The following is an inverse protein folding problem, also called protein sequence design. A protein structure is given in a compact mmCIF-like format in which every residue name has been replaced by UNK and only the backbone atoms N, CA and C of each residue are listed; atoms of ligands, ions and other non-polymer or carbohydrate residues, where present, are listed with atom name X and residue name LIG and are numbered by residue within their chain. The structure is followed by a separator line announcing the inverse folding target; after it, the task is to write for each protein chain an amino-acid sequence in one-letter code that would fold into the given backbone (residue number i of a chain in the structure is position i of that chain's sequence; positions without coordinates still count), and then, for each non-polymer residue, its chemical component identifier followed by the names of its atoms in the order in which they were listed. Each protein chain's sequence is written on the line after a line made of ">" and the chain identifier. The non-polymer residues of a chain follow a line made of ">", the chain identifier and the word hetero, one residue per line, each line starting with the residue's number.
data_IF_847767950848
#
_entry.id   IF_847767950848
#
_cell.length_a   1.000
_cell.length_b   1.000
_cell.length_c   1.000
_cell.angle_alpha   90.00
_cell.angle_beta   90.00
_cell.angle_gamma   90.00
#
_symmetry.space_group_name_H-M   'P 1'
#
loop_
_entity.id
_entity.type
_entity.pdbx_description
1 polymer ?
#
# COMPACT_ATOMS: atom_id res chain seq x y z
N UNK A 1 21.96 -15.39 9.27
CA UNK A 1 21.14 -15.33 10.67
C UNK A 1 19.78 -15.71 10.03
N UNK A 2 18.99 -16.89 10.49
CA UNK A 2 18.13 -17.09 10.13
C UNK A 2 16.87 -16.51 11.19
N UNK A 3 15.81 -15.28 10.56
CA UNK A 3 15.27 -14.67 11.50
C UNK A 3 14.09 -15.67 12.05
N UNK A 4 14.05 -16.71 11.35
CA UNK A 4 13.01 -17.70 12.47
C UNK A 4 13.62 -18.34 13.16
N UNK A 5 14.57 -18.83 13.05
CA UNK A 5 15.14 -19.52 14.39
C UNK A 5 15.80 -18.54 15.35
N UNK A 6 16.07 -17.46 14.85
CA UNK A 6 16.18 -16.36 16.68
C UNK A 6 15.26 -15.61 16.74
N UNK A 7 14.12 -15.49 16.35
CA UNK A 7 12.59 -14.93 16.82
C UNK A 7 11.30 -16.39 16.88
N UNK A 8 10.89 -16.74 17.93
CA UNK A 8 9.79 -16.99 18.05
C UNK A 8 8.38 -16.57 17.05
N UNK A 9 8.15 -15.32 17.32
CA UNK A 9 7.24 -14.69 16.45
C UNK A 9 7.42 -14.57 14.73
N UNK A 10 8.25 -14.75 14.93
CA UNK A 10 8.86 -15.08 13.58
C UNK A 10 8.40 -15.88 12.73
N UNK A 11 8.66 -17.02 13.23
CA UNK A 11 8.46 -18.87 13.17
C UNK A 11 7.14 -18.91 13.29
N UNK A 12 5.87 -18.90 14.51
CA UNK A 12 4.99 -18.60 14.21
C UNK A 12 3.94 -18.35 13.70
N UNK A 13 4.21 -16.71 13.31
CA UNK A 13 3.51 -15.55 13.01
C UNK A 13 3.75 -14.50 11.05
N UNK A 14 5.07 -15.21 11.06
CA UNK A 14 5.33 -14.62 9.53
C UNK A 14 5.13 -16.02 8.20
N UNK A 15 4.30 -15.81 7.37
CA UNK A 15 4.50 -16.29 6.58
C UNK A 15 5.00 -15.79 5.29
N UNK A 16 5.91 -16.28 4.39
CA UNK A 16 6.54 -15.12 3.45
C UNK A 16 5.85 -16.21 1.61
N UNK A 17 5.00 -15.64 0.80
CA UNK A 17 4.93 -16.52 0.20
C UNK A 17 5.93 -16.10 -1.34
N UNK A 18 6.03 -16.54 -2.18
CA UNK A 18 7.01 -15.92 -3.52
C UNK A 18 6.01 -16.70 -4.71
N UNK A 19 5.79 -15.71 -5.36
CA UNK A 19 5.08 -16.07 -6.48
C UNK A 19 6.44 -15.91 -7.60
N UNK A 20 7.14 -16.61 -8.42
CA UNK A 20 8.34 -16.77 -9.11
C UNK A 20 8.05 -17.49 -10.35
N UNK A 21 7.93 -16.26 -11.40
CA UNK A 21 7.77 -17.02 -12.63
C UNK A 21 9.03 -17.84 -12.74
N UNK A 22 8.37 -19.01 -13.26
CA UNK A 22 9.48 -20.35 -13.86
C UNK A 22 10.12 -19.87 -15.24
N UNK A 23 10.06 -18.60 -15.38
CA UNK A 23 11.01 -18.35 -16.93
C UNK A 23 12.10 -19.26 -16.31
N UNK A 24 13.04 -19.81 -18.09
CA UNK A 24 14.40 -20.12 -17.38
C UNK A 24 15.61 -19.72 -17.25
N UNK A 25 15.33 -18.50 -16.50
CA UNK A 25 16.64 -16.96 -16.76
C UNK A 25 16.51 -17.24 -14.78
N UNK A 26 17.47 -18.05 -14.08
CA UNK A 26 18.11 -17.80 -12.63
C UNK A 26 17.89 -16.65 -12.27
N UNK A 27 17.49 -15.42 -12.56
CA UNK A 27 18.19 -14.28 -12.29
C UNK A 27 17.03 -13.23 -11.54
N UNK A 28 17.08 -13.97 -10.22
CA UNK A 28 15.86 -12.98 -9.34
C UNK A 28 16.14 -13.61 -7.67
N UNK A 29 16.67 -15.19 -7.33
CA UNK A 29 15.88 -15.62 -6.58
C UNK A 29 17.00 -15.45 -5.36
N UNK A 30 18.36 -15.26 -5.80
CA UNK A 30 20.19 -15.26 -5.00
C UNK A 30 19.83 -13.96 -3.63
N UNK A 31 19.07 -12.62 -3.44
CA UNK A 31 19.13 -12.17 -2.86
C UNK A 31 18.58 -12.52 -1.22
N UNK A 32 17.27 -13.10 -1.80
CA UNK A 32 16.04 -13.31 -0.90
C UNK A 32 15.60 -14.46 0.42
N UNK A 33 16.55 -15.39 -0.61
CA UNK A 33 16.42 -16.97 0.52
C UNK A 33 18.41 -17.24 0.42
N UNK A 34 18.72 -17.57 2.05
CA UNK A 34 19.95 -17.98 2.11
C UNK A 34 20.01 -19.20 1.14
N UNK A 35 19.54 -19.50 0.18
CA UNK A 35 20.30 -20.16 -1.18
C UNK A 35 21.12 -20.08 -1.68
N UNK A 36 22.40 -20.76 -1.41
CA UNK A 36 23.49 -20.19 -2.24
C UNK A 36 23.56 -20.90 -3.52
N UNK A 37 23.04 -20.29 -4.56
CA UNK A 37 23.30 -20.33 -5.87
C UNK A 37 24.63 -19.77 -6.50
N UNK A 38 25.83 -20.40 -6.46
CA UNK A 38 26.90 -20.25 -6.66
C UNK A 38 27.57 -19.28 -7.97
N UNK A 39 26.65 -19.29 -8.37
CA UNK A 39 27.45 -18.74 -9.92
C UNK A 39 26.00 -17.83 -10.87
N UNK A 40 25.39 -16.52 -10.41
CA UNK A 40 24.85 -15.62 -11.35
C UNK A 40 25.72 -14.78 -11.53
N UNK A 41 25.89 -14.31 -12.84
CA UNK A 41 26.01 -12.79 -13.43
C UNK A 41 25.02 -11.68 -13.64
N UNK A 42 24.97 -10.93 -12.91
CA UNK A 42 24.36 -8.99 -13.23
C UNK A 42 24.35 -9.41 -14.58
N UNK A 43 23.08 -9.27 -15.58
CA UNK A 43 23.19 -9.26 -17.07
C UNK A 43 22.28 -7.93 -17.02
N UNK A 44 22.56 -6.68 -17.20
CA UNK A 44 21.92 -5.26 -17.41
C UNK A 44 21.30 -5.49 -18.43
N UNK A 45 19.72 -5.88 -18.02
CA UNK A 45 18.56 -5.77 -18.95
C UNK A 45 18.67 -4.54 -20.00
N UNK A 46 18.19 -5.00 -20.95
CA UNK A 46 18.22 -3.85 -22.15
C UNK A 46 16.65 -2.99 -21.39
N UNK A 47 16.73 -1.98 -22.06
CA UNK A 47 15.51 -0.71 -21.97
C UNK A 47 14.05 -1.62 -21.79
N UNK A 48 13.97 -2.22 -23.43
CA UNK A 48 12.87 -2.09 -23.83
C UNK A 48 12.33 -3.55 -22.59
N UNK A 49 13.33 -4.57 -22.45
CA UNK A 49 12.45 -6.01 -21.40
C UNK A 49 12.38 -5.42 -20.28
N UNK A 50 13.04 -4.73 -19.65
CA UNK A 50 12.46 -3.76 -18.48
C UNK A 50 11.15 -3.31 -18.41
N UNK A 51 10.90 -2.51 -19.88
CA UNK A 51 9.74 -2.05 -19.71
C UNK A 51 8.65 -2.99 -20.02
N UNK A 52 8.70 -3.97 -20.98
CA UNK A 52 7.79 -5.26 -21.11
C UNK A 52 7.75 -5.97 -20.12
N UNK A 53 8.45 -6.32 -18.75
CA UNK A 53 8.56 -6.91 -17.64
C UNK A 53 7.74 -6.00 -16.58
N UNK A 54 7.95 -5.03 -16.94
CA UNK A 54 6.85 -3.71 -15.71
C UNK A 54 5.32 -3.90 -16.02
N UNK A 55 5.25 -3.69 -17.72
CA UNK A 55 3.86 -3.79 -18.16
C UNK A 55 3.58 -4.75 -17.98
N UNK A 56 3.83 -6.09 -18.34
CA UNK A 56 3.57 -7.54 -17.82
C UNK A 56 2.94 -7.82 -16.69
N UNK A 57 4.01 -7.06 -15.51
CA UNK A 57 3.79 -8.13 -14.51
C UNK A 57 1.81 -7.81 -13.88
N UNK A 58 1.54 -8.84 -13.41
CA UNK A 58 0.13 -8.65 -12.77
C UNK A 58 -0.33 -8.79 -11.48
N UNK A 59 0.11 -7.39 -11.32
CA UNK A 59 0.15 -6.87 -9.65
C UNK A 59 -0.92 -7.26 -8.70
N UNK A 60 -2.17 -7.30 -9.29
CA UNK A 60 -3.48 -7.29 -9.13
C UNK A 60 -3.81 -8.91 -8.56
N UNK A 61 -3.65 -9.90 -9.69
CA UNK A 61 -3.59 -11.00 -9.69
C UNK A 61 -3.07 -11.76 -9.15
N UNK A 62 -1.57 -10.96 -8.85
CA UNK A 62 -0.39 -11.65 -7.08
C UNK A 62 -1.10 -11.03 -5.93
N UNK A 63 -1.23 -9.43 -5.87
CA UNK A 63 -2.04 -9.33 -4.73
C UNK A 63 -3.22 -9.99 -4.17
N UNK A 64 -4.34 -10.02 -5.39
CA UNK A 64 -5.39 -11.21 -4.82
C UNK A 64 -5.26 -12.15 -4.36
N UNK A 65 -4.11 -13.71 -4.87
CA UNK A 65 -3.75 -14.73 -4.39
C UNK A 65 -3.13 -14.41 -2.98
N UNK A 66 -1.84 -13.30 -3.03
CA UNK A 66 -1.81 -13.08 -2.06
C UNK A 66 -2.35 -13.06 -0.76
N UNK A 67 -3.30 -12.19 -1.09
CA UNK A 67 -4.79 -11.87 0.17
C UNK A 67 -5.51 -13.34 0.24
N UNK A 68 -5.77 -14.40 -0.61
CA UNK A 68 -6.48 -15.27 -0.54
C UNK A 68 -5.77 -16.52 -0.02
N UNK A 69 -4.60 -16.43 0.59
CA UNK A 69 -3.84 -17.22 1.30
C UNK A 69 -3.83 -16.94 2.46
N UNK A 70 -3.66 -15.51 3.12
CA UNK A 70 -3.93 -15.13 4.06
C UNK A 70 -4.94 -15.61 5.33
N UNK A 71 -4.41 -15.87 6.42
CA UNK A 71 -5.66 -16.34 7.48
C UNK A 71 -5.76 -15.74 8.54
N UNK A 72 -5.54 -14.52 8.10
CA UNK A 72 -5.65 -13.05 9.07
C UNK A 72 -7.09 -12.95 9.29
N UNK A 73 -7.65 -11.99 10.25
CA UNK A 73 -9.16 -11.38 10.06
C UNK A 73 -8.96 -10.47 9.32
N UNK A 74 -8.00 -9.44 9.60
CA UNK A 74 -7.45 -7.97 9.40
C UNK A 74 -6.34 -8.07 8.30
N UNK A 75 -6.14 -7.54 7.65
CA UNK A 75 -4.98 -7.25 6.17
C UNK A 75 -4.43 -5.73 6.74
N UNK A 76 -3.67 -5.74 6.37
CA UNK A 76 -2.64 -4.18 5.84
C UNK A 76 -2.00 -4.46 4.57
N UNK A 77 -2.28 -3.70 3.14
CA UNK A 77 -1.30 -4.25 1.91
C UNK A 77 -0.30 -3.17 1.66
N UNK A 78 0.60 -3.23 2.02
CA UNK A 78 2.24 -2.02 1.50
C UNK A 78 2.98 -2.48 0.55
N UNK A 79 3.80 -1.72 0.44
CA UNK A 79 4.96 -1.96 -0.78
C UNK A 79 6.19 -2.82 0.20
N UNK A 80 6.92 -3.79 -0.14
CA UNK A 80 8.18 -4.39 0.76
C UNK A 80 9.05 -3.46 1.17
N UNK A 81 9.07 -2.61 0.90
CA UNK A 81 10.17 -0.80 0.64
C UNK A 81 9.17 0.01 2.22
N UNK A 82 8.31 -0.45 2.53
CA UNK A 82 7.34 0.52 2.99
C UNK A 82 7.35 -0.42 4.97
N UNK A 83 7.86 0.62 5.48
CA UNK A 83 7.80 0.82 6.99
C UNK A 83 6.70 1.56 7.87
N UNK A 84 6.23 0.94 9.09
CA UNK A 84 5.11 1.28 9.85
C UNK A 84 6.01 1.57 11.41
N UNK A 85 5.17 2.77 11.64
CA UNK A 85 5.50 3.49 13.19
C UNK A 85 5.69 2.25 13.82
N UNK A 86 6.24 3.14 15.24
CA UNK A 86 6.34 2.22 16.66
C UNK A 86 4.75 1.90 16.97
N UNK A 87 4.73 0.56 17.14
CA UNK A 87 3.68 -0.46 17.86
C UNK A 87 2.25 -0.30 16.68
N UNK A 88 2.41 0.31 15.58
CA UNK A 88 1.38 0.42 14.71
C UNK A 88 0.72 -0.87 14.79
N UNK A 89 0.88 -2.05 14.60
CA UNK A 89 -0.18 -3.24 14.55
C UNK A 89 -1.25 -3.37 16.11
N UNK A 90 -0.57 -2.86 16.93
CA UNK A 90 -1.26 -3.12 18.19
C UNK A 90 -1.99 -2.00 18.46
N UNK A 91 -1.86 -1.38 17.96
CA UNK A 91 -2.64 0.20 17.74
C UNK A 91 -3.77 0.17 16.81
N UNK A 92 -3.24 -0.45 15.88
CA UNK A 92 -4.16 -0.92 14.75
C UNK A 92 -5.66 -1.58 15.19
N UNK A 93 -4.85 -2.58 15.82
CA UNK A 93 -5.59 -4.45 16.38
C UNK A 93 -6.58 -3.48 17.42
N UNK A 94 -6.27 -2.60 17.98
CA UNK A 94 -7.18 -2.11 19.07
C UNK A 94 -9.00 -1.47 18.50
N UNK A 95 -7.95 -0.81 17.57
CA UNK A 95 -9.29 -0.19 16.94
C UNK A 95 -9.89 -1.19 16.08
N UNK A 96 -9.48 -1.88 14.80
CA UNK A 96 -9.81 -2.52 14.17
C UNK A 96 -11.18 -4.12 15.03
N UNK A 97 -10.68 -4.39 16.22
CA UNK A 97 -12.00 -5.19 17.27
C UNK A 97 -12.50 -4.34 17.92
N UNK A 98 -12.31 -2.57 17.93
CA UNK A 98 -13.02 -2.26 18.38
C UNK A 98 -14.67 -1.90 17.52
N UNK A 99 -14.39 -1.52 15.92
CA UNK A 99 -15.27 -0.89 15.22
C UNK A 99 -15.59 -1.75 13.86
N UNK A 100 -14.96 -3.04 13.61
CA UNK A 100 -15.46 -3.66 12.42
C UNK A 100 -16.23 -4.56 12.91
N UNK A 101 -16.66 -5.06 14.14
CA UNK A 101 -17.82 -6.04 14.27
C UNK A 101 -18.93 -5.14 14.16
N UNK A 102 -19.01 -3.66 14.37
CA UNK A 102 -20.10 -3.30 14.26
C UNK A 102 -20.49 -2.60 13.26
N UNK A 103 -19.23 -2.01 12.60
CA UNK A 103 -19.29 -1.31 11.26
C UNK A 103 -17.71 -2.26 10.20
N UNK A 104 -18.88 -3.68 9.29
CA UNK A 104 -18.16 -4.43 8.98
C UNK A 104 -17.69 -3.69 7.23
N UNK A 105 -18.18 -2.46 6.59
CA UNK A 105 -17.85 -1.34 6.21
C UNK A 105 -17.06 -0.12 6.32
N UNK A 106 -16.45 -0.47 7.06
CA UNK A 106 -15.16 0.96 8.11
C UNK A 106 -13.85 0.15 7.50
N UNK A 107 -12.89 1.51 6.85
CA UNK A 107 -11.33 0.57 7.03
C UNK A 107 -10.59 1.80 7.97
N UNK A 108 -9.60 1.17 8.16
CA UNK A 108 -9.01 2.51 9.05
C UNK A 108 -7.72 3.08 8.41
N UNK A 109 -7.73 4.19 7.90
CA UNK A 109 -6.75 5.29 6.99
C UNK A 109 -5.58 5.86 7.96
N UNK A 110 -4.48 5.06 7.24
CA UNK A 110 -3.24 6.05 7.69
C UNK A 110 -2.19 6.84 7.40
N UNK A 111 -1.82 7.90 7.45
CA UNK A 111 -1.12 8.83 6.71
C UNK A 111 0.41 8.02 6.28
N UNK A 112 1.40 8.29 5.15
CA UNK A 112 2.36 8.09 4.59
C UNK A 112 3.60 9.21 4.51
N UNK A 113 4.42 8.74 4.88
CA UNK A 113 5.47 9.64 4.94
C UNK A 113 6.97 9.32 3.91
N UNK A 114 7.64 10.31 3.52
CA UNK A 114 8.81 9.68 2.71
C UNK A 114 9.79 10.52 4.09
N UNK A 115 10.79 9.70 4.44
CA UNK A 115 11.79 10.07 5.41
C UNK A 115 13.16 9.80 4.48
N UNK A 116 14.28 10.47 4.86
CA UNK A 116 15.75 10.66 4.60
C UNK A 116 16.37 8.91 4.79
N UNK A 117 16.86 8.18 3.64
CA UNK A 117 17.53 7.08 4.37
C UNK A 117 18.33 6.71 5.84
N UNK A 118 18.91 7.71 5.99
CA UNK A 118 19.94 7.93 7.01
C UNK A 118 18.74 8.42 8.86
N UNK A 119 17.89 8.59 9.33
CA UNK A 119 17.09 8.70 9.63
C UNK A 119 15.56 7.58 9.70
N UNK A 120 15.88 6.24 8.86
CA UNK A 120 14.88 5.20 8.97
C UNK A 120 14.55 4.91 10.17
N UNK A 121 15.99 4.19 11.05
CA UNK A 121 15.71 3.66 12.39
C UNK A 121 15.54 4.61 13.76
N UNK A 122 15.93 5.78 13.21
CA UNK A 122 16.12 7.08 14.71
C UNK A 122 14.56 7.49 15.20
N UNK A 123 14.02 7.83 14.35
CA UNK A 123 12.42 8.23 14.78
C UNK A 123 11.22 7.31 14.17
N UNK A 124 10.76 6.40 14.88
CA UNK A 124 10.22 5.47 14.59
C UNK A 124 8.44 6.06 15.10
N UNK A 125 8.29 7.18 16.11
CA UNK A 125 7.05 7.35 17.05
C UNK A 125 6.92 8.39 15.90
N UNK A 126 5.30 9.24 16.03
CA UNK A 126 4.77 10.34 15.95
C UNK A 126 5.70 11.62 16.24
N UNK A 127 5.92 11.56 17.24
CA UNK A 127 6.62 13.18 17.83
C UNK A 127 8.14 12.94 16.93
N UNK A 128 8.88 11.68 16.89
CA UNK A 128 9.97 12.12 16.18
C UNK A 128 9.71 12.18 14.74
N UNK A 129 8.98 12.23 14.17
CA UNK A 129 8.43 12.40 12.74
C UNK A 129 8.02 13.23 12.62
N UNK A 130 7.05 14.30 13.20
CA UNK A 130 7.38 15.58 13.45
C UNK A 130 8.65 16.29 14.00
N UNK A 131 9.19 16.04 14.60
CA UNK A 131 10.62 16.62 14.62
C UNK A 131 11.29 16.61 13.27
N UNK A 132 11.52 15.53 12.58
CA UNK A 132 12.37 15.24 11.12
C UNK A 132 10.93 16.12 10.40
N UNK A 133 9.99 16.27 10.04
CA UNK A 133 8.87 17.25 9.56
C UNK A 133 9.79 18.66 9.43
N UNK A 134 9.77 18.86 10.59
CA UNK A 134 10.48 20.51 10.92
C UNK A 134 12.15 20.62 10.74
N UNK A 135 12.29 19.95 10.86
CA UNK A 135 14.09 19.27 9.91
C UNK A 135 14.40 19.32 8.85
N UNK A 136 13.02 19.05 7.82
CA UNK A 136 12.81 18.89 6.84
C UNK A 136 13.57 17.52 5.71
N UNK A 137 13.61 16.26 6.93
CA UNK A 137 14.06 15.28 6.72
C UNK A 137 13.16 14.33 6.77
N UNK A 138 12.21 14.34 6.54
CA UNK A 138 10.73 14.11 6.21
C UNK A 138 9.84 14.58 5.53
N UNK A 139 9.08 14.43 4.58
CA UNK A 139 7.56 14.74 4.08
C UNK A 139 6.14 14.25 3.74
N UNK A 140 5.33 14.75 3.25
CA UNK A 140 4.33 13.99 3.07
C UNK A 140 4.84 13.12 1.90
N UNK A 141 4.53 12.22 1.69
CA UNK A 141 4.71 10.82 0.61
C UNK A 141 3.73 11.88 -0.84
N UNK A 142 4.72 11.70 -1.83
CA UNK A 142 4.22 12.62 -2.97
C UNK A 142 3.99 13.74 -2.30
N UNK A 143 4.28 14.59 -1.83
CA UNK A 143 3.22 15.76 -1.45
C UNK A 143 2.47 16.62 -2.72
N UNK A 144 3.45 16.55 -3.57
CA UNK A 144 2.61 17.52 -4.76
C UNK A 144 1.85 16.61 -5.52
N UNK A 145 1.54 15.29 -5.29
CA UNK A 145 0.43 14.21 -5.85
C UNK A 145 -0.81 14.61 -5.09
N UNK A 146 -1.71 15.19 -5.51
CA UNK A 146 -3.28 15.04 -4.89
C UNK A 146 -3.43 13.89 -4.39
N UNK A 147 -3.69 12.50 -5.01
CA UNK A 147 -3.92 11.04 -4.57
C UNK A 147 -3.66 11.09 -3.19
N UNK A 148 -2.76 11.36 -2.67
CA UNK A 148 -2.24 10.42 -0.92
C UNK A 148 -2.51 12.08 -0.18
N UNK A 149 -3.46 12.88 -0.85
CA UNK A 149 -3.12 13.95 0.25
C UNK A 149 -4.93 13.45 1.04
N UNK A 150 -4.61 14.25 2.35
CA UNK A 150 -5.13 13.61 3.86
C UNK A 150 -5.28 14.99 4.62
N UNK A 151 -6.60 15.73 4.46
CA UNK A 151 -7.00 17.28 5.00
C UNK A 151 -6.05 16.83 6.84
N UNK A 152 -6.29 18.21 7.31
CA UNK A 152 -6.25 18.19 8.61
C UNK A 152 -4.52 17.90 9.13
N UNK A 153 -3.24 18.07 8.28
CA UNK A 153 -2.19 17.73 8.58
C UNK A 153 -1.75 18.59 10.16
N UNK A 154 -2.00 19.87 9.58
CA UNK A 154 -1.76 20.84 10.93
C UNK A 154 -2.13 19.88 12.41
N UNK A 155 -3.32 19.78 12.32
CA UNK A 155 -4.32 19.50 13.62
C UNK A 155 -3.60 17.90 13.94
N UNK A 156 -3.45 16.76 12.86
CA UNK A 156 -2.68 15.76 13.04
C UNK A 156 -0.93 15.89 14.03
N UNK A 157 -0.47 16.65 13.47
CA UNK A 157 0.94 16.59 14.25
C UNK A 157 1.13 17.64 15.37
N UNK A 158 0.31 18.74 15.82
CA UNK A 158 -0.13 18.89 17.26
C UNK A 158 -0.53 18.37 18.26
N UNK A 159 -1.50 17.11 17.59
CA UNK A 159 -2.45 16.89 18.73
C UNK A 159 -1.30 15.85 19.16
N UNK A 160 -1.12 15.33 20.37
CA UNK A 160 -0.54 14.57 21.23
C UNK A 160 -0.56 12.89 21.13
N UNK A 161 0.90 12.13 20.99
CA UNK A 161 0.80 10.93 20.84
C UNK A 161 -0.05 10.31 22.03
N UNK A 162 -0.98 9.21 21.16
CA UNK A 162 -1.32 8.07 22.54
C UNK A 162 -0.39 7.26 22.70
N UNK A 163 -0.87 6.96 23.85
CA UNK A 163 -0.19 5.56 24.34
C UNK A 163 0.25 4.35 23.67
N UNK A 164 1.42 3.39 23.96
CA UNK A 164 1.50 2.62 22.69
C UNK A 164 1.03 1.58 22.35
N UNK A 165 -0.41 1.63 23.42
CA UNK A 165 -1.37 0.34 22.94
C UNK A 165 -2.63 0.97 22.14
N UNK A 166 -2.95 2.02 22.48
CA UNK A 166 -4.37 2.14 21.54
C UNK A 166 -4.04 3.60 20.58
N UNK A 167 -5.04 3.80 19.89
CA UNK A 167 -5.14 5.10 19.16
C UNK A 167 -6.21 5.69 19.00
N UNK A 168 -7.08 6.74 18.38
CA UNK A 168 -8.17 7.14 18.09
C UNK A 168 -8.45 7.67 16.59
N UNK A 169 -9.66 7.56 16.29
CA UNK A 169 -10.19 8.05 14.97
C UNK A 169 -9.76 9.52 14.74
N UNK A 170 -9.19 10.28 13.90
CA UNK A 170 -9.43 11.86 14.14
C UNK A 170 -10.05 11.98 13.14
N UNK A 171 -10.78 11.36 12.12
CA UNK A 171 -11.97 11.84 11.28
C UNK A 171 -12.30 11.19 10.59
N UNK A 172 -13.61 11.04 9.99
CA UNK A 172 -14.34 10.21 8.56
C UNK A 172 -14.28 10.92 7.88
N UNK A 173 -13.46 10.30 6.47
CA UNK A 173 -13.30 10.81 5.46
C UNK A 173 -14.45 10.20 4.13
N UNK A 174 -15.23 11.00 3.67
CA UNK A 174 -15.79 10.42 2.23
C UNK A 174 -15.04 10.23 1.20
N UNK A 175 -14.92 9.07 0.53
CA UNK A 175 -14.28 8.90 -0.64
C UNK A 175 -14.80 9.99 -1.86
N UNK A 176 -14.54 11.10 -2.37
CA UNK A 176 -15.06 12.01 -3.19
C UNK A 176 -14.33 12.79 -4.38
N UNK A 177 -12.93 11.86 -4.87
CA UNK A 177 -12.23 12.13 -6.03
C UNK A 177 -11.65 10.51 -6.37
N UNK A 178 -11.41 10.65 -7.50
CA UNK A 178 -11.20 9.04 -8.20
C UNK A 178 -9.07 9.10 -8.04
N UNK A 179 -8.18 10.33 -8.01
CA UNK A 179 -6.72 9.83 -7.93
C UNK A 179 -6.50 9.48 -6.05
N UNK A 180 -7.55 9.72 -5.53
CA UNK A 180 -7.56 9.49 -3.74
C UNK A 180 -6.88 7.80 -3.57
N UNK A 181 -6.07 8.40 -3.74
CA UNK A 181 -5.61 6.15 -3.08
C UNK A 181 -4.95 6.31 -1.56
N UNK A 182 -5.46 6.72 -0.47
CA UNK A 182 -5.32 5.99 0.86
C UNK A 182 -4.72 4.50 1.11
N UNK A 183 -3.99 4.87 2.03
CA UNK A 183 -3.64 3.05 2.53
C UNK A 183 -4.45 2.58 3.55
N UNK A 184 -4.60 1.90 4.24
CA UNK A 184 -5.49 1.30 5.07
C UNK A 184 -5.29 -0.34 5.67
N UNK A 185 -5.32 -0.66 7.22
CA UNK A 185 -6.24 -1.50 7.64
C UNK A 185 -7.64 -1.91 7.36
N UNK A 186 -8.14 -3.21 6.69
CA UNK A 186 -9.42 -3.47 6.76
C UNK A 186 -9.65 -4.86 7.22
N UNK A 187 -10.84 -5.51 7.13
CA UNK A 187 -11.13 -6.95 7.44
C UNK A 187 -10.72 -7.45 6.12
N UNK A 188 -10.64 -8.92 6.04
CA UNK A 188 -9.38 -9.86 4.50
C UNK A 188 -11.30 -9.73 3.68
N UNK A 189 -12.42 -9.36 4.00
CA UNK A 189 -13.60 -9.32 3.31
C UNK A 189 -13.58 -8.34 2.15
N UNK A 190 -12.97 -7.61 1.95
CA UNK A 190 -12.91 -6.00 1.42
C UNK A 190 -13.27 -6.94 -0.45
N UNK A 191 -13.32 -5.90 -1.15
CA UNK A 191 -13.44 -6.71 -2.55
C UNK A 191 -11.85 -6.92 -3.07
N UNK A 192 -11.79 -7.43 -3.67
CA UNK A 192 -10.40 -8.34 -4.37
C UNK A 192 -10.02 -6.71 -5.52
N UNK A 193 -8.65 -7.03 -5.54
CA UNK A 193 -8.24 -5.77 -6.59
C UNK A 193 -9.40 -6.56 -8.08
N UNK A 194 -9.02 -5.67 -9.05
CA UNK A 194 -10.03 -6.08 -10.31
C UNK A 194 -8.82 -6.24 -11.42
N UNK A 195 -8.37 -7.26 -11.51
CA UNK A 195 -7.27 -7.82 -12.81
C UNK A 195 -7.11 -6.80 -13.91
N UNK A 196 -8.00 -6.45 -14.48
CA UNK A 196 -7.56 -5.93 -15.45
C UNK A 196 -7.59 -4.60 -15.17
N UNK A 197 -6.96 -4.22 -14.35
CA UNK A 197 -6.18 -2.71 -14.48
C UNK A 197 -4.28 -3.44 -14.02
N UNK A 198 -3.62 -2.97 -15.12
CA UNK A 198 -2.26 -3.04 -15.00
C UNK A 198 -1.06 -2.13 -14.21
N UNK A 199 -0.35 -2.75 -13.58
CA UNK A 199 0.54 -1.74 -13.24
C UNK A 199 1.33 -0.51 -14.61
N UNK A 200 2.04 0.54 -13.91
CA UNK A 200 1.80 1.50 -13.05
C UNK A 200 -0.06 2.45 -13.61
N UNK A 201 -1.20 1.69 -13.45
CA UNK A 201 -2.37 2.53 -14.29
C UNK A 201 -3.32 2.07 -13.35
N UNK A 202 -3.44 3.43 -12.02
CA UNK A 202 -4.77 2.79 -11.29
C UNK A 202 -4.87 1.07 -10.68
N UNK A 203 -3.76 0.74 -10.62
CA UNK A 203 -3.71 -0.89 -10.15
C UNK A 203 -4.18 -0.68 -8.78
N UNK A 204 -4.02 0.24 -8.03
CA UNK A 204 -4.21 0.41 -6.58
C UNK A 204 -5.84 1.35 -6.38
N UNK A 205 -5.69 2.37 -6.72
CA UNK A 205 -6.79 3.43 -7.14
C UNK A 205 -8.44 2.08 -7.05
N UNK A 206 -8.21 1.36 -8.04
CA UNK A 206 -9.53 0.29 -8.56
C UNK A 206 -10.31 0.04 -7.50
N UNK A 207 -9.16 -0.86 -6.46
CA UNK A 207 -9.52 -1.21 -5.29
C UNK A 207 -10.53 -0.28 -4.81
N UNK A 208 -10.42 1.03 -4.01
CA UNK A 208 -10.69 2.11 -3.55
C UNK A 208 -12.16 2.35 -4.26
N UNK A 209 -12.33 2.43 -5.57
CA UNK A 209 -13.04 3.23 -6.63
C UNK A 209 -14.00 1.68 -5.84
N UNK A 210 -14.32 0.19 -5.86
CA UNK A 210 -15.16 -0.52 -5.73
C UNK A 210 -15.50 -0.56 -4.30
N UNK A 211 -14.98 -0.22 -3.98
CA UNK A 211 -15.04 0.00 -1.93
C UNK A 211 -15.45 1.32 -2.01
N UNK A 212 -15.71 2.20 -2.49
CA UNK A 212 -16.68 3.62 -2.43
C UNK A 212 -18.12 2.97 -3.02
N UNK A 213 -18.16 1.96 -4.00
CA UNK A 213 -19.34 1.87 -4.66
C UNK A 213 -20.08 0.96 -3.56
N UNK A 214 -19.01 0.26 -3.21
CA UNK A 214 -19.19 -1.07 -1.95
C UNK A 214 -20.26 0.21 -0.94
N UNK A 215 -20.15 0.93 -0.59
CA UNK A 215 -20.24 1.83 0.73
C UNK A 215 -19.68 1.96 2.06
N UNK A 216 -18.29 2.01 1.44
CA UNK A 216 -17.16 1.35 2.55
C UNK A 216 -17.22 3.16 3.34
N UNK A 217 -16.66 3.04 4.43
CA UNK A 217 -16.70 4.42 5.27
C UNK A 217 -14.64 4.32 5.41
N UNK A 218 -13.87 5.38 4.97
CA UNK A 218 -12.75 5.50 5.35
C UNK A 218 -12.49 6.73 6.68
N UNK A 219 -12.09 5.82 7.70
CA UNK A 219 -11.77 6.23 9.35
C UNK A 219 -10.31 6.50 9.40
N UNK A 220 -10.34 8.40 9.23
CA UNK A 220 -8.59 8.52 9.19
C UNK A 220 -8.38 8.55 10.99
N UNK A 221 -7.23 7.45 10.97
CA UNK A 221 -6.53 6.96 12.51
C UNK A 221 -5.62 8.11 12.87
N UNK A 222 -5.40 8.26 13.80
CA UNK A 222 -4.56 8.94 14.49
C UNK A 222 -3.60 8.51 14.53
N UNK A 223 -2.13 9.58 15.01
CA UNK A 223 -1.12 8.89 15.69
C UNK A 223 0.11 7.79 14.81
N UNK A 224 -0.64 6.73 14.24
CA UNK A 224 -0.06 5.89 13.31
C UNK A 224 0.14 6.50 11.75
N UNK A 225 1.09 5.73 11.06
CA UNK A 225 1.85 6.10 10.12
C UNK A 225 2.70 4.79 8.88
N UNK A 226 2.84 4.53 7.63
CA UNK A 226 3.54 4.21 7.42
C UNK A 226 4.96 4.98 6.83
N UNK A 227 5.93 4.91 6.26
CA UNK A 227 6.94 5.37 5.73
C UNK A 227 7.72 4.96 4.99
N UNK A 228 8.25 5.67 3.89
CA UNK A 228 9.12 5.10 2.94
C UNK A 228 10.13 5.82 3.03
N UNK A 229 11.75 5.06 2.95
CA UNK A 229 12.77 5.67 3.25
C UNK A 229 13.22 5.79 1.69
N UNK A 230 14.01 7.23 1.66
CA UNK A 230 14.23 7.57 0.86
C UNK A 230 13.38 8.17 -0.52
N UNK A 231 13.98 8.90 -1.34
CA UNK A 231 13.23 9.50 -2.41
C UNK A 231 12.96 8.91 -3.95
N UNK A 232 12.47 8.37 -4.26
CA UNK A 232 12.08 7.79 -5.89
C UNK A 232 12.85 8.99 -6.93
N UNK A 233 13.60 7.76 -7.71
CA UNK A 233 14.50 8.64 -8.17
C UNK A 233 14.13 8.93 -9.72
N UNK A 234 14.47 10.00 -10.28
CA UNK A 234 13.96 10.43 -11.92
C UNK A 234 14.49 9.43 -12.94
N UNK A 235 15.08 8.49 -12.55
CA UNK A 235 15.31 7.31 -13.67
C UNK A 235 14.10 6.09 -13.52
N UNK A 236 13.52 5.88 -12.18
CA UNK A 236 11.90 4.87 -12.29
C UNK A 236 11.54 5.75 -12.43
N UNK A 237 11.25 7.22 -12.45
CA UNK A 237 9.99 8.26 -13.02
C UNK A 237 9.86 7.89 -14.41
N UNK A 238 10.83 7.92 -15.37
CA UNK A 238 10.99 8.06 -16.65
C UNK A 238 10.27 6.81 -17.03
N UNK A 239 10.69 5.15 -16.47
CA UNK A 239 10.47 3.78 -16.76
C UNK A 239 9.01 3.64 -16.35
N UNK A 240 8.54 4.54 -15.36
CA UNK A 240 6.86 4.65 -15.48
C UNK A 240 6.42 5.05 -16.45
N UNK A 241 6.42 6.14 -16.93
CA UNK A 241 6.18 6.97 -17.36
C UNK A 241 5.65 6.92 -19.45
N UNK A 242 6.73 5.65 -19.43
CA UNK A 242 6.47 5.22 -20.68
C UNK A 242 5.80 4.35 -20.91
N UNK A 243 5.96 3.15 -19.45
CA UNK A 243 4.95 2.28 -19.20
C UNK A 243 3.27 2.68 -19.16
N UNK A 244 2.96 3.87 -18.85
CA UNK A 244 2.14 4.81 -18.65
C UNK A 244 1.48 4.91 -20.10
N UNK A 245 2.26 5.37 -20.97
CA UNK A 245 2.12 5.84 -22.38
C UNK A 245 1.90 4.51 -22.97
N UNK A 246 2.29 3.36 -22.86
CA UNK A 246 2.11 2.20 -23.96
C UNK A 246 0.66 1.31 -23.09
N UNK A 247 0.31 1.75 -21.92
CA UNK A 247 -0.83 1.17 -21.47
C UNK A 247 -2.03 1.92 -21.43
N UNK A 248 -1.83 3.54 -22.01
CA UNK A 248 -3.09 4.43 -22.00
C UNK A 248 -4.93 3.38 -22.60
N UNK A 249 -4.11 3.17 -23.76
CA UNK A 249 -5.79 2.60 -24.61
C UNK A 249 -6.62 1.68 -23.83
N UNK A 250 -5.33 0.20 -23.14
CA UNK A 250 -6.03 -0.46 -22.31
C UNK A 250 -6.23 -0.13 -20.97
N UNK A 251 -5.62 0.83 -20.06
CA UNK A 251 -6.73 1.43 -19.22
C UNK A 251 -7.85 2.09 -19.42
N UNK A 252 -7.98 2.93 -20.33
CA UNK A 252 -9.27 3.16 -20.59
C UNK A 252 -10.36 2.37 -21.26
N UNK A 253 -10.36 1.18 -21.86
CA UNK A 253 -11.03 0.23 -21.82
C UNK A 253 -11.36 -1.05 -20.34
N UNK A 254 -10.04 -1.12 -19.77
CA UNK A 254 -10.51 -1.14 -18.46
C UNK A 254 -11.35 -0.27 -17.64
N UNK A 255 -11.07 0.87 -17.27
CA UNK A 255 -12.01 1.57 -16.85
C UNK A 255 -13.49 2.10 -17.39
N UNK A 256 -14.08 1.99 -18.17
CA UNK A 256 -14.85 1.66 -18.77
C UNK A 256 -15.83 0.63 -18.23
N UNK A 257 -15.63 -0.90 -18.78
CA UNK A 257 -15.78 -2.09 -18.23
C UNK A 257 -16.24 -1.91 -16.30
N UNK A 258 -15.28 -1.31 -15.99
CA UNK A 258 -15.17 -1.41 -14.73
C UNK A 258 -16.37 -0.62 -14.31
N UNK A 259 -16.41 0.85 -14.78
CA UNK A 259 -18.19 1.35 -14.88
C UNK A 259 -19.44 0.93 -14.44
N UNK A 260 -19.06 0.11 -16.07
CA UNK A 260 -20.36 -1.01 -16.64
C UNK A 260 -20.62 -1.66 -15.34
N UNK A 261 -19.74 -2.12 -15.12
CA UNK A 261 -19.70 -3.07 -13.56
C UNK A 261 -20.18 -2.77 -12.31
N UNK A 262 -19.57 -1.46 -12.05
CA UNK A 262 -19.75 -0.79 -10.76
C UNK A 262 -21.27 -0.45 -10.99
N UNK A 263 -22.14 0.36 -11.91
CA UNK A 263 -23.20 0.48 -11.94
C UNK A 263 -23.88 -0.09 -11.95
N UNK A 264 -24.04 -1.66 -12.23
CA UNK A 264 -24.97 -2.84 -12.19
C UNK A 264 -24.84 -2.86 -10.80
N UNK A 265 -23.46 -3.30 -10.72
CA UNK A 265 -23.61 -4.21 -8.80
C UNK A 265 -23.96 -3.10 -7.45
N UNK A 266 -23.76 -1.81 -7.83
CA UNK A 266 -23.89 -0.66 -6.88
C UNK A 266 -24.30 0.25 -7.14
N UNK A 267 -26.10 0.12 -7.75
CA UNK A 267 -26.94 1.44 -8.55
C UNK A 267 -27.29 2.61 -7.19
N UNK A 268 -27.22 2.63 -5.87
CA UNK A 268 -27.51 3.13 -4.75
C UNK A 268 -26.11 4.24 -4.78
N UNK A 269 -24.87 4.18 -5.38
CA UNK A 269 -23.79 4.82 -4.93
C UNK A 269 -23.24 5.62 -5.94
N UNK A 270 -23.81 5.73 -7.34
CA UNK A 270 -23.43 5.74 -8.50
C UNK A 270 -23.28 6.96 -8.94
N UNK A 271 -24.02 8.30 -8.18
CA UNK A 271 -23.79 9.89 -8.23
C UNK A 271 -23.23 10.18 -6.96
N UNK A 272 -22.01 8.91 -5.84
CA UNK A 272 -21.56 9.07 -4.45
C UNK A 272 -20.23 9.00 -4.69
N UNK A 273 -19.76 8.44 -6.23
CA UNK A 273 -18.57 7.88 -6.23
C UNK A 273 -18.15 7.96 -7.51
N UNK A 274 -17.01 9.29 -7.44
CA UNK A 274 -15.92 9.64 -9.06
C UNK A 274 -15.41 8.55 -9.22
#
# INVERSE_FOLDING_TARGET
>A
MDLQSSNPNVAEKLSVHYMISMLKDCNRIQQMISFKLEKCKFIKKNYNTTLQNLVDYPINMVRNYARNMTNTKYIVLADMDHFFSKNFEQKMLHLANRFFVYHPKMVLVYRIFEVEEEYFNIKETKTGLVELMEEKHARLFHGYFIGHFIPKINAWMKAKESNDNTTSIQFYHRYHYNQWEPQFVSSQTIPFHDPSFRYPLHDNAVLRWEMCRAGYTFAIVHDVFMYHPGMKTKEESNYLDHARYALKNEKEKAKKKFWDKMDKKYPKTKGQCL
#
